data_IF_098166542287
#
_entry.id   IF_098166542287
#
_cell.length_a   1.000
_cell.length_b   1.000
_cell.length_c   1.000
_cell.angle_alpha   90.00
_cell.angle_beta   90.00
_cell.angle_gamma   90.00
#
_symmetry.space_group_name_H-M   'P 1'
#
loop_
_entity.id
_entity.type
_entity.pdbx_description
1 polymer ?
#
# COMPACT_ATOMS: atom_id res chain seq x y z
N UNK A 1 -10.93 31.79 -16.69
CA UNK A 1 -10.86 31.41 -15.53
C UNK A 1 -10.64 29.61 -15.10
N UNK A 2 -9.44 29.67 -14.92
CA UNK A 2 -8.55 28.09 -14.45
C UNK A 2 -9.26 27.59 -13.12
N UNK A 3 -10.30 26.55 -12.93
CA UNK A 3 -10.50 26.10 -11.62
C UNK A 3 -9.60 24.83 -11.68
N UNK A 4 -8.88 24.63 -10.83
CA UNK A 4 -7.39 23.67 -10.69
C UNK A 4 -8.70 22.57 -9.82
N UNK A 5 -8.92 21.34 -10.79
CA UNK A 5 -9.04 20.07 -9.67
C UNK A 5 -7.87 19.57 -8.95
N UNK A 6 -8.22 19.36 -7.75
CA UNK A 6 -7.56 18.51 -6.89
C UNK A 6 -8.21 17.49 -6.43
N UNK A 7 -7.61 16.17 -7.60
CA UNK A 7 -7.75 15.33 -6.98
C UNK A 7 -7.21 14.70 -5.73
N UNK A 8 -8.22 15.20 -4.16
CA UNK A 8 -7.80 13.82 -3.45
C UNK A 8 -7.75 12.72 -3.22
N UNK A 9 -6.45 12.08 -3.92
CA UNK A 9 -6.30 10.75 -3.67
C UNK A 9 -6.70 10.22 -2.63
N UNK A 10 -7.41 9.49 -2.49
CA UNK A 10 -8.08 8.49 -0.56
C UNK A 10 -6.66 7.38 -0.64
N UNK A 11 -5.57 7.27 -0.19
CA UNK A 11 -4.44 6.65 0.11
C UNK A 11 -5.16 5.40 1.01
N UNK A 12 -5.53 3.99 0.30
CA UNK A 12 -5.34 3.16 1.00
C UNK A 12 -4.48 3.02 1.55
N UNK A 13 -4.36 2.65 2.90
CA UNK A 13 -3.38 2.63 3.47
C UNK A 13 -3.36 0.70 3.78
N UNK A 14 -2.74 0.10 2.60
CA UNK A 14 -1.78 -1.08 2.54
C UNK A 14 -0.79 -1.05 3.17
N UNK A 15 -0.52 -1.58 4.25
CA UNK A 15 0.80 -2.52 5.02
C UNK A 15 1.68 -1.53 3.22
N UNK A 16 2.53 -0.51 3.99
CA UNK A 16 3.37 0.22 2.70
C UNK A 16 4.06 -0.85 2.72
N UNK A 17 3.94 -1.37 1.44
CA UNK A 17 5.34 -1.74 0.56
C UNK A 17 5.30 -0.58 -0.35
N UNK A 18 6.88 0.43 0.28
CA UNK A 18 7.05 1.70 -0.93
C UNK A 18 6.74 0.82 -2.24
N UNK A 19 5.62 2.11 -2.32
CA UNK A 19 5.04 2.55 -4.05
C UNK A 19 6.00 3.63 -3.71
N UNK A 20 7.54 3.02 -4.33
CA UNK A 20 8.16 4.23 -5.39
C UNK A 20 7.21 4.56 -6.11
N UNK A 21 7.41 5.82 -6.95
CA UNK A 21 6.07 6.26 -8.24
C UNK A 21 6.86 5.35 -9.25
N UNK A 22 5.75 4.40 -9.74
CA UNK A 22 6.08 3.76 -10.94
C UNK A 22 5.18 3.98 -11.86
N UNK A 23 6.03 4.47 -13.00
CA UNK A 23 5.63 4.79 -14.51
C UNK A 23 6.52 3.64 -14.98
N UNK A 24 5.33 3.20 -15.87
CA UNK A 24 5.10 2.20 -16.95
C UNK A 24 4.94 2.81 -18.23
N UNK A 25 5.82 2.18 -18.89
CA UNK A 25 5.72 2.71 -20.62
C UNK A 25 5.90 1.27 -21.24
N UNK A 26 5.05 0.56 -22.65
CA UNK A 26 4.80 -0.42 -23.25
C UNK A 26 5.30 -0.39 -24.81
N UNK A 27 5.77 -1.06 -25.77
CA UNK A 27 5.92 -0.85 -26.93
C UNK A 27 5.53 -2.11 -27.40
N UNK A 28 5.08 -2.48 -28.12
CA UNK A 28 4.61 -3.45 -28.99
C UNK A 28 5.29 -3.60 -30.30
N UNK A 29 6.19 -4.13 -30.83
CA UNK A 29 7.05 -4.41 -31.79
C UNK A 29 6.88 -5.76 -32.79
N UNK A 30 7.11 -6.25 -34.16
CA UNK A 30 7.44 -6.95 -34.75
C UNK A 30 8.10 -8.22 -34.11
N UNK A 31 8.92 -8.24 -33.01
CA UNK A 31 9.98 -8.55 -32.18
C UNK A 31 9.30 -9.05 -30.96
N UNK A 32 8.45 -8.57 -30.46
CA UNK A 32 7.88 -9.18 -29.27
C UNK A 32 7.58 -7.94 -28.85
N UNK A 33 6.88 -7.80 -26.99
CA UNK A 33 5.96 -6.74 -26.15
C UNK A 33 7.88 -6.45 -25.72
N UNK A 34 8.07 -5.19 -25.70
CA UNK A 34 8.99 -4.72 -24.26
C UNK A 34 8.26 -3.83 -23.43
N UNK A 35 8.87 -4.02 -22.48
CA UNK A 35 8.53 -2.71 -21.40
C UNK A 35 9.11 -2.32 -20.65
N UNK A 36 9.28 -0.93 -20.37
CA UNK A 36 10.06 -0.29 -18.83
C UNK A 36 9.28 -0.21 -18.01
N UNK A 37 9.67 0.31 -16.52
CA UNK A 37 8.92 0.50 -15.58
C UNK A 37 10.24 1.41 -14.57
N UNK A 38 10.11 2.58 -14.65
CA UNK A 38 10.61 3.66 -14.21
C UNK A 38 10.32 3.39 -12.53
N UNK A 39 11.73 3.71 -11.59
CA UNK A 39 11.15 3.85 -10.15
C UNK A 39 11.93 4.96 -9.92
N UNK A 40 11.09 6.02 -9.10
CA UNK A 40 11.70 6.72 -8.38
C UNK A 40 12.55 7.06 -7.22
N UNK A 41 13.05 7.69 -6.45
CA UNK A 41 13.87 7.46 -5.14
C UNK A 41 12.88 7.25 -3.78
N UNK A 42 13.52 6.67 -2.93
CA UNK A 42 12.88 5.91 -1.75
C UNK A 42 12.60 7.06 -0.83
N UNK A 43 11.38 7.83 -0.85
CA UNK A 43 11.17 9.01 -0.23
C UNK A 43 10.51 8.39 0.95
N UNK A 44 10.10 7.38 1.48
CA UNK A 44 9.42 7.12 2.81
C UNK A 44 10.09 5.76 3.36
N UNK A 45 9.96 5.45 4.67
CA UNK A 45 10.65 4.63 5.37
C UNK A 45 9.87 3.39 5.04
N UNK A 46 10.58 1.96 4.94
CA UNK A 46 9.65 0.88 4.79
C UNK A 46 9.66 0.68 6.55
N UNK A 47 8.04 -0.13 6.28
CA UNK A 47 7.55 -0.65 7.92
C UNK A 47 8.15 -1.91 8.00
N UNK A 48 8.77 -2.38 9.43
CA UNK A 48 9.79 -3.57 9.19
C UNK A 48 8.61 -4.09 10.22
N UNK A 49 8.53 -5.90 9.88
CA UNK A 49 7.99 -6.15 10.74
C UNK A 49 8.36 -7.79 11.01
N UNK A 50 8.86 -7.62 11.58
CA UNK A 50 9.75 -8.77 12.30
C UNK A 50 8.89 -10.12 13.31
N UNK A 51 9.33 -11.14 13.09
CA UNK A 51 8.66 -12.07 14.15
C UNK A 51 7.20 -12.70 13.67
N UNK A 52 6.80 -12.39 12.51
CA UNK A 52 6.18 -12.68 11.54
C UNK A 52 6.07 -13.09 10.33
N UNK A 53 6.80 -14.55 10.09
CA UNK A 53 6.71 -15.12 8.82
C UNK A 53 5.82 -15.74 8.28
N UNK A 54 5.61 -15.53 6.59
CA UNK A 54 4.74 -15.60 5.99
C UNK A 54 4.86 -16.08 4.56
N UNK A 55 4.37 -17.09 3.47
CA UNK A 55 4.15 -16.68 2.17
C UNK A 55 2.70 -16.82 2.11
N UNK A 56 2.50 -15.90 1.03
CA UNK A 56 1.17 -15.92 0.10
C UNK A 56 1.00 -15.21 -1.53
N UNK A 57 -0.20 -15.21 -1.79
CA UNK A 57 -0.56 -14.91 -3.10
C UNK A 57 -1.51 -13.83 -3.15
N UNK A 58 -1.24 -12.58 -3.40
CA UNK A 58 -2.28 -11.59 -3.68
C UNK A 58 -3.11 -11.72 -4.52
N UNK A 59 -4.19 -11.68 -4.36
CA UNK A 59 -5.02 -11.68 -5.92
C UNK A 59 -5.89 -10.36 -5.83
N UNK A 60 -6.20 -9.95 -7.04
CA UNK A 60 -7.22 -8.80 -7.31
C UNK A 60 -8.04 -8.81 -8.76
N UNK A 61 -9.13 -8.48 -7.99
CA UNK A 61 -10.49 -8.41 -8.51
C UNK A 61 -11.06 -7.30 -8.22
N UNK A 62 -11.61 -6.71 -9.90
CA UNK A 62 -12.57 -5.57 -10.17
C UNK A 62 -13.42 -5.72 -10.77
N UNK A 63 -14.96 -5.01 -10.19
CA UNK A 63 -16.22 -5.43 -11.05
C UNK A 63 -17.05 -3.99 -10.84
N UNK A 64 -16.88 -3.62 -12.12
CA UNK A 64 -17.31 -2.69 -12.11
C UNK A 64 -19.12 -3.14 -13.42
N UNK A 65 -20.20 -2.16 -12.34
CA UNK A 65 -21.67 -2.62 -13.10
C UNK A 65 -21.73 -1.23 -13.82
N UNK A 66 -22.58 -1.32 -14.82
CA UNK A 66 -22.90 -0.40 -15.96
C UNK A 66 -24.14 -0.06 -15.51
N UNK A 67 -24.84 0.85 -16.42
CA UNK A 67 -26.30 1.24 -16.04
C UNK A 67 -27.04 0.32 -16.48
N UNK A 68 -26.96 -0.24 -17.70
CA UNK A 68 -28.02 -1.64 -18.25
C UNK A 68 -27.66 -2.44 -17.55
N UNK A 69 -26.64 -2.73 -16.73
CA UNK A 69 -26.75 -4.19 -15.51
C UNK A 69 -25.58 -4.76 -15.99
N UNK A 70 -24.97 -4.66 -17.05
CA UNK A 70 -23.99 -5.43 -17.81
C UNK A 70 -22.36 -5.24 -16.19
N UNK A 71 -21.63 -6.73 -16.19
CA UNK A 71 -20.81 -6.51 -15.05
C UNK A 71 -19.51 -6.56 -16.17
N UNK A 72 -18.28 -5.89 -16.05
CA UNK A 72 -17.18 -5.61 -16.70
C UNK A 72 -15.95 -6.47 -15.70
N UNK A 73 -16.20 -7.39 -15.46
CA UNK A 73 -15.38 -8.16 -14.74
C UNK A 73 -13.60 -8.25 -15.48
N UNK A 74 -12.87 -7.76 -13.97
CA UNK A 74 -11.10 -7.65 -14.28
C UNK A 74 -10.48 -8.78 -13.13
N UNK A 75 -9.69 -9.94 -13.24
CA UNK A 75 -8.54 -10.36 -12.51
C UNK A 75 -7.72 -9.94 -13.18
N UNK A 76 -6.75 -9.58 -12.01
CA UNK A 76 -5.15 -9.64 -12.24
C UNK A 76 -4.02 -10.62 -12.03
N UNK A 77 -3.27 -11.00 -12.85
CA UNK A 77 -2.43 -12.07 -12.27
C UNK A 77 -1.94 -12.06 -11.02
N UNK A 78 -1.94 -13.13 -9.75
CA UNK A 78 -1.70 -12.82 -8.64
C UNK A 78 -0.48 -12.86 -8.38
N UNK A 79 0.08 -11.66 -7.44
CA UNK A 79 1.73 -11.02 -6.65
C UNK A 79 1.89 -12.11 -5.48
N UNK A 80 2.84 -12.76 -6.17
CA UNK A 80 3.59 -13.86 -4.90
C UNK A 80 4.37 -12.64 -3.12
N UNK A 81 4.16 -13.12 -2.62
CA UNK A 81 4.11 -12.52 -1.19
C UNK A 81 5.16 -12.73 -0.39
N UNK A 82 6.66 -13.06 -0.12
CA UNK A 82 7.20 -13.38 0.98
C UNK A 82 8.07 -12.72 2.22
N UNK A 83 7.53 -12.94 3.53
CA UNK A 83 8.30 -12.13 4.38
C UNK A 83 8.89 -13.62 5.97
N UNK A 84 10.09 -12.73 5.89
CA UNK A 84 10.88 -13.98 6.99
C UNK A 84 11.00 -13.24 8.41
N UNK A 85 11.54 -14.01 9.50
CA UNK A 85 11.00 -13.50 10.59
C UNK A 85 12.02 -12.20 11.73
N UNK A 86 12.49 -12.00 10.19
CA UNK A 86 13.72 -10.42 10.27
C UNK A 86 13.08 -9.37 9.53
N UNK A 87 11.83 -9.88 8.66
CA UNK A 87 11.07 -8.34 8.52
C UNK A 87 11.77 -8.45 6.74
N UNK A 88 12.61 -8.95 5.94
CA UNK A 88 12.89 -9.01 4.91
C UNK A 88 11.88 -9.22 4.11
N UNK A 89 11.13 -8.79 3.10
CA UNK A 89 10.50 -8.73 2.41
C UNK A 89 10.59 -8.86 0.89
N UNK A 90 10.22 -10.17 0.30
CA UNK A 90 10.23 -9.87 -1.13
C UNK A 90 8.41 -9.96 -1.56
N UNK A 91 8.32 -9.14 -2.76
CA UNK A 91 7.09 -9.59 -3.91
C UNK A 91 7.54 -9.47 -5.10
N UNK A 92 6.71 -10.55 -6.20
CA UNK A 92 6.85 -11.25 -6.98
C UNK A 92 5.77 -10.63 -8.11
N UNK A 93 5.60 -9.44 -8.77
CA UNK A 93 4.22 -9.21 -9.17
C UNK A 93 4.87 -9.17 -10.77
N UNK A 94 3.58 -9.25 -11.65
CA UNK A 94 3.43 -8.90 -13.04
C UNK A 94 4.01 -7.46 -13.41
N UNK A 95 5.00 -7.43 -14.61
CA UNK A 95 4.92 -6.26 -15.02
C UNK A 95 3.85 -5.21 -15.63
N UNK A 96 2.95 -6.14 -16.24
CA UNK A 96 1.87 -5.55 -16.70
C UNK A 96 0.67 -5.31 -15.91
N UNK A 97 -0.09 -4.88 -16.17
CA UNK A 97 -1.43 -4.23 -15.80
C UNK A 97 -2.38 -3.88 -16.61
N UNK A 98 -3.56 -4.77 -16.43
CA UNK A 98 -4.51 -4.05 -17.08
C UNK A 98 -5.34 -5.01 -18.74
N UNK A 99 -5.68 -4.60 -19.63
CA UNK A 99 -6.57 -5.44 -20.57
C UNK A 99 -5.53 -6.24 -21.61
N UNK A 100 -4.74 -5.66 -21.79
CA UNK A 100 -2.84 -6.19 -22.67
C UNK A 100 -3.01 -7.08 -21.84
N UNK A 101 -3.06 -7.77 -20.39
CA UNK A 101 -2.48 -8.55 -19.75
C UNK A 101 -3.19 -10.11 -19.93
N UNK A 102 -4.09 -10.25 -20.91
CA UNK A 102 -4.43 -11.39 -21.48
C UNK A 102 -3.27 -12.71 -22.19
N UNK A 103 -2.48 -11.46 -23.02
CA UNK A 103 -1.50 -11.72 -23.69
C UNK A 103 -0.46 -12.13 -23.03
N UNK A 104 -0.19 -11.38 -21.64
CA UNK A 104 0.98 -11.49 -20.95
C UNK A 104 1.11 -12.73 -19.75
N UNK A 105 -0.37 -12.98 -19.40
CA UNK A 105 -0.02 -14.20 -18.78
C UNK A 105 0.79 -15.67 -19.16
N UNK A 106 0.83 -15.55 -20.28
CA UNK A 106 1.68 -16.70 -20.87
C UNK A 106 3.29 -16.57 -20.86
N UNK A 107 3.29 -15.21 -20.38
CA UNK A 107 4.80 -14.65 -20.69
C UNK A 107 5.24 -14.56 -19.34
N UNK A 108 6.26 -16.02 -18.66
CA UNK A 108 6.78 -16.12 -17.73
C UNK A 108 7.81 -15.25 -17.82
N UNK A 109 8.81 -14.59 -18.10
CA UNK A 109 9.70 -13.27 -18.22
C UNK A 109 9.29 -11.99 -18.02
N UNK A 110 8.22 -11.69 -17.60
CA UNK A 110 7.24 -9.98 -17.37
C UNK A 110 7.27 -10.28 -16.16
N UNK A 111 8.13 -10.69 -14.75
CA UNK A 111 7.59 -10.18 -13.29
C UNK A 111 8.86 -9.42 -12.91
N UNK A 112 8.54 -8.19 -12.45
CA UNK A 112 9.37 -7.38 -11.62
C UNK A 112 9.19 -8.06 -9.76
N UNK A 113 10.71 -8.03 -9.56
CA UNK A 113 10.82 -8.45 -8.55
C UNK A 113 11.23 -7.60 -7.32
N UNK A 114 10.86 -7.29 -6.45
CA UNK A 114 11.04 -6.42 -5.31
C UNK A 114 11.30 -7.16 -4.06
N UNK A 115 13.08 -6.79 -3.68
CA UNK A 115 12.94 -7.44 -2.10
C UNK A 115 14.00 -5.88 -1.30
N UNK A 116 12.66 -5.89 -0.09
CA UNK A 116 13.23 -5.18 0.47
C UNK A 116 14.33 -6.04 1.93
N UNK A 117 15.02 -5.54 2.14
CA UNK A 117 16.02 -5.58 3.34
C UNK A 117 16.26 -4.70 4.92
N UNK A 118 15.36 -5.01 5.43
CA UNK A 118 15.88 -3.73 6.36
C UNK A 118 17.10 -4.48 7.18
N UNK A 119 17.31 -5.48 7.23
CA UNK A 119 18.91 -5.73 7.96
C UNK A 119 20.15 -5.15 7.60
N UNK A 120 20.06 -5.14 5.95
CA UNK A 120 21.24 -4.65 5.39
C UNK A 120 20.89 -3.14 4.62
N UNK A 121 19.64 -2.69 5.09
CA UNK A 121 19.16 -1.48 4.84
C UNK A 121 18.80 -1.03 3.41
N UNK A 122 19.14 -1.89 2.66
CA UNK A 122 18.79 -2.02 0.97
C UNK A 122 17.55 -2.59 0.41
N UNK A 123 17.36 -1.78 -0.67
CA UNK A 123 15.83 -2.24 -1.38
C UNK A 123 16.57 -2.91 -3.04
N UNK A 124 16.27 -4.00 -3.48
CA UNK A 124 16.59 -4.46 -4.55
C UNK A 124 15.39 -4.88 -5.67
N UNK A 125 15.65 -4.25 -6.60
CA UNK A 125 14.36 -4.25 -7.99
C UNK A 125 15.19 -4.75 -8.92
N UNK A 126 14.55 -5.75 -9.38
CA UNK A 126 15.00 -6.92 -10.89
C UNK A 126 13.68 -7.40 -11.50
N UNK A 127 14.30 -7.88 -12.52
CA UNK A 127 13.49 -9.10 -13.56
C UNK A 127 14.21 -10.12 -13.84
N UNK A 128 13.61 -11.13 -14.11
CA UNK A 128 13.61 -12.52 -14.38
C UNK A 128 14.89 -12.38 -15.42
N UNK A 129 14.28 -11.53 -16.55
CA UNK A 129 14.75 -11.69 -18.12
C UNK A 129 15.81 -10.75 -18.26
N UNK A 130 16.38 -9.99 -17.21
CA UNK A 130 17.51 -8.84 -17.33
C UNK A 130 18.63 -9.18 -16.18
N UNK A 131 19.73 -9.68 -16.29
CA UNK A 131 20.81 -9.66 -14.76
C UNK A 131 21.14 -8.92 -14.38
N UNK A 132 20.21 -7.95 -14.19
CA UNK A 132 20.89 -6.38 -13.39
C UNK A 132 19.54 -6.48 -12.56
N UNK A 133 20.11 -6.18 -10.59
CA UNK A 133 19.51 -5.84 -10.16
C UNK A 133 19.98 -4.39 -9.57
N UNK A 134 19.02 -3.31 -9.27
CA UNK A 134 19.06 -2.13 -9.51
C UNK A 134 19.01 -2.18 -8.01
N UNK A 135 19.99 -1.58 -6.92
CA UNK A 135 20.07 -1.50 -5.51
C UNK A 135 20.11 0.25 -5.00
N UNK A 136 19.09 0.26 -4.18
CA UNK A 136 19.20 1.70 -3.56
C UNK A 136 19.10 1.54 -1.65
N UNK A 137 19.48 2.01 -1.05
CA UNK A 137 19.71 2.45 0.44
C UNK A 137 18.20 2.30 0.71
N UNK A 138 17.78 1.99 1.68
CA UNK A 138 16.65 2.23 2.41
C UNK A 138 16.48 3.40 3.40
N UNK A 139 15.60 4.39 2.92
CA UNK A 139 15.87 5.92 3.85
C UNK A 139 15.37 5.32 5.59
N UNK A 140 16.46 5.92 6.30
CA UNK A 140 16.28 5.62 7.73
C UNK A 140 15.24 6.98 8.38
N UNK A 141 14.38 6.71 9.48
CA UNK A 141 13.86 7.56 10.29
C UNK A 141 14.22 8.84 10.22
N UNK A 142 15.41 9.39 10.19
CA UNK A 142 16.40 9.97 10.56
C UNK A 142 16.58 10.78 9.23
N UNK A 143 16.76 9.93 8.06
CA UNK A 143 16.89 11.10 6.63
C UNK A 143 15.54 11.53 6.21
N UNK A 144 14.37 11.19 6.54
CA UNK A 144 13.24 11.14 6.38
C UNK A 144 12.56 12.74 7.30
N UNK A 145 13.84 12.92 8.18
CA UNK A 145 13.41 14.02 8.72
C UNK A 145 12.53 14.10 9.94
N UNK A 146 11.90 12.53 10.25
CA UNK A 146 10.73 12.73 11.47
C UNK A 146 11.22 13.09 12.70
N UNK A 147 11.07 13.97 13.36
CA UNK A 147 11.33 14.60 14.76
C UNK A 147 10.75 12.84 15.22
N UNK A 148 11.81 12.79 16.70
CA UNK A 148 12.09 11.69 17.73
C UNK A 148 10.45 11.56 17.95
N UNK A 149 9.73 12.64 18.43
CA UNK A 149 8.19 12.59 19.26
C UNK A 149 7.54 12.03 18.23
N UNK A 150 7.50 11.61 17.12
CA UNK A 150 6.95 10.92 16.53
C UNK A 150 6.87 9.64 16.25
N UNK A 151 8.10 8.88 16.56
CA UNK A 151 8.66 7.79 16.80
C UNK A 151 7.97 6.37 17.25
N UNK A 152 7.05 7.02 18.49
CA UNK A 152 6.66 6.03 19.44
C UNK A 152 4.80 6.33 18.92
N UNK A 153 4.52 5.58 18.05
CA UNK A 153 3.25 5.67 17.62
C UNK A 153 2.12 4.87 18.74
N UNK A 154 2.48 4.76 19.90
CA UNK A 154 1.61 4.02 20.80
C UNK A 154 0.89 5.09 22.06
N UNK A 155 -0.58 5.85 21.69
CA UNK A 155 -1.54 6.23 22.28
C UNK A 155 -1.30 5.98 23.95
N UNK A 156 -0.50 6.04 24.57
CA UNK A 156 -0.97 5.26 25.91
C UNK A 156 -1.77 6.23 26.32
N UNK A 157 -3.10 6.13 26.44
CA UNK A 157 -4.46 6.73 27.11
C UNK A 157 -4.06 6.19 28.94
N UNK A 158 -3.45 7.07 29.33
CA UNK A 158 -3.02 6.45 31.11
C UNK A 158 -4.03 7.52 31.43
N UNK A 159 -5.29 7.23 32.11
CA UNK A 159 -5.62 7.67 33.57
C UNK A 159 -5.61 7.36 34.51
N UNK A 160 -4.39 7.71 35.42
CA UNK A 160 -4.22 7.69 36.69
C UNK A 160 -4.14 9.12 37.48
N UNK A 161 -5.50 9.14 38.81
CA UNK A 161 -5.43 9.99 39.50
C UNK A 161 -4.11 9.86 40.88
N UNK A 162 -4.28 10.99 41.28
CA UNK A 162 -3.59 11.35 42.26
C UNK A 162 -3.02 12.03 43.16
N UNK A 163 -3.80 12.84 43.23
CA UNK A 163 -3.42 14.01 44.47
C UNK A 163 -2.89 15.01 44.70
N UNK A 164 -3.38 16.13 44.91
CA UNK A 164 -2.45 17.43 45.18
C UNK A 164 -1.97 17.46 46.27
N UNK A 165 -0.61 18.52 46.28
CA UNK A 165 -0.69 19.65 47.16
C UNK A 165 0.17 20.68 46.47
N UNK A 166 -0.55 21.92 46.74
CA UNK A 166 -0.01 23.36 47.00
C UNK A 166 0.82 23.92 45.74
N UNK A 167 0.05 25.23 45.59
CA UNK A 167 0.95 26.21 44.50
C UNK A 167 1.98 26.95 45.33
N UNK A 168 3.10 27.47 44.61
CA UNK A 168 3.08 29.04 44.72
C UNK A 168 4.14 29.40 43.10
N UNK A 169 4.18 30.98 42.51
CA UNK A 169 3.58 31.99 42.28
C UNK A 169 3.51 32.08 41.01
N UNK A 170 2.39 33.00 40.15
CA UNK A 170 2.40 33.42 39.23
C UNK A 170 3.66 33.73 38.11
N UNK A 171 3.88 32.84 37.24
CA UNK A 171 4.49 33.75 35.95
C UNK A 171 3.38 34.07 34.99
N UNK A 172 3.89 35.03 34.23
CA UNK A 172 3.05 35.71 33.32
C UNK A 172 2.86 34.87 32.12
N UNK A 173 1.30 34.54 31.88
CA UNK A 173 1.08 33.86 30.47
C UNK A 173 1.20 34.92 29.74
N UNK A 174 2.52 34.00 28.79
CA UNK A 174 2.25 34.59 27.09
C UNK A 174 1.32 33.83 26.41
N UNK A 175 0.44 34.53 25.68
CA UNK A 175 -0.38 34.23 25.47
C UNK A 175 -0.84 33.15 24.10
N UNK A 176 -1.00 31.93 24.42
CA UNK A 176 -1.27 30.81 23.42
C UNK A 176 -2.37 31.22 22.85
N UNK A 177 -2.28 31.65 21.59
CA UNK A 177 -3.38 31.68 20.48
C UNK A 177 -3.42 30.33 20.02
N UNK A 178 -4.19 29.63 20.92
CA UNK A 178 -5.04 28.50 20.54
C UNK A 178 -6.42 29.09 19.95
N UNK A 179 -6.05 28.86 18.60
CA UNK A 179 -6.68 29.26 17.53
C UNK A 179 -8.15 28.47 17.70
N UNK A 180 -8.60 27.82 18.24
CA UNK A 180 -10.01 27.37 17.92
C UNK A 180 -10.59 27.48 17.03
N UNK A 181 -10.01 26.89 15.89
CA UNK A 181 -10.65 26.85 14.59
C UNK A 181 -12.03 26.26 14.74
N UNK A 182 -13.02 26.97 14.70
CA UNK A 182 -14.48 27.06 14.81
C UNK A 182 -14.50 26.10 13.52
N UNK A 183 -14.51 24.40 13.68
CA UNK A 183 -15.76 23.57 12.75
C UNK A 183 -16.27 24.21 12.13
N UNK A 184 -16.55 25.49 11.07
CA UNK A 184 -17.21 26.28 10.31
C UNK A 184 -17.96 24.78 9.45
N UNK A 185 -19.58 24.57 10.18
CA UNK A 185 -20.13 23.29 9.44
C UNK A 185 -20.47 23.37 8.31
N UNK A 186 -19.22 22.90 7.26
CA UNK A 186 -19.69 23.01 6.06
C UNK A 186 -20.56 22.01 5.27
N UNK A 187 -21.66 21.90 4.87
CA UNK A 187 -22.72 21.13 4.48
C UNK A 187 -22.11 20.35 3.03
N UNK A 188 -21.35 20.56 2.60
CA UNK A 188 -20.36 19.97 1.64
C UNK A 188 -19.67 19.02 2.04
N UNK A 189 -19.17 19.11 3.21
CA UNK A 189 -18.14 17.91 3.74
C UNK A 189 -19.13 16.51 3.89
N UNK A 190 -17.63 15.10 3.23
CA UNK A 190 -18.47 14.02 4.23
C UNK A 190 -18.51 13.95 5.04
N UNK A 191 -19.11 12.95 5.32
CA UNK A 191 -19.68 12.36 6.34
C UNK A 191 -18.93 10.69 6.74
N UNK A 192 -18.38 10.68 7.62
CA UNK A 192 -17.20 9.12 7.88
C UNK A 192 -18.05 8.54 8.89
N UNK A 193 -18.84 7.04 8.72
CA UNK A 193 -18.49 6.32 9.81
C UNK A 193 -17.47 5.05 9.55
N UNK A 194 -18.00 4.59 11.07
CA UNK A 194 -16.42 3.08 11.24
C UNK A 194 -17.35 2.38 11.54
N UNK A 195 -17.37 1.32 11.50
CA UNK A 195 -18.15 -0.17 12.12
C UNK A 195 -17.13 -1.06 12.24
N UNK A 196 -17.25 -1.39 13.30
CA UNK A 196 -16.65 -3.03 13.82
C UNK A 196 -17.15 -4.62 12.94
N UNK A 197 -16.27 -4.90 12.26
CA UNK A 197 -17.39 -6.19 11.85
C UNK A 197 -16.71 -7.55 13.01
N UNK A 198 -16.18 -7.15 13.78
CA UNK A 198 -15.61 -8.49 14.63
C UNK A 198 -14.35 -9.33 13.99
N UNK A 199 -14.86 -10.44 14.55
CA UNK A 199 -13.66 -11.29 14.18
C UNK A 199 -13.99 -12.38 13.17
N UNK A 200 -12.86 -12.61 11.75
CA UNK A 200 -13.53 -14.16 11.20
C UNK A 200 -12.26 -14.65 10.84
N UNK A 201 -12.13 -15.84 10.36
CA UNK A 201 -11.23 -16.87 9.76
C UNK A 201 -11.51 -16.90 8.33
N UNK A 202 -10.01 -16.07 7.81
CA UNK A 202 -10.01 -15.97 6.14
C UNK A 202 -8.80 -16.27 5.81
N UNK A 203 -8.90 -18.02 5.08
CA UNK A 203 -7.68 -18.83 4.35
C UNK A 203 -7.19 -19.20 6.17
N UNK A 204 -8.08 -19.07 6.78
CA UNK A 204 -7.37 -20.25 7.59
C UNK A 204 -6.53 -19.29 9.36
N UNK A 205 -6.70 -17.67 8.75
CA UNK A 205 -6.06 -17.48 9.78
C UNK A 205 -7.28 -15.82 9.90
N UNK A 206 -6.96 -15.75 11.75
CA UNK A 206 -7.90 -15.05 12.37
C UNK A 206 -7.08 -13.46 12.13
N UNK A 207 -8.63 -12.70 11.46
CA UNK A 207 -8.51 -11.55 11.64
C UNK A 207 -9.61 -10.65 11.47
N UNK A 208 -9.42 -9.30 12.27
CA UNK A 208 -10.17 -8.44 12.56
C UNK A 208 -10.65 -7.29 11.68
N UNK A 209 -12.29 -7.17 11.55
CA UNK A 209 -12.82 -6.48 10.11
C UNK A 209 -13.07 -4.87 10.84
N UNK A 210 -13.35 -4.19 9.74
CA UNK A 210 -13.39 -2.82 9.77
C UNK A 210 -14.08 -2.02 8.80
N UNK A 211 -15.18 -1.58 8.86
CA UNK A 211 -15.48 -1.32 7.72
C UNK A 211 -15.52 0.62 7.94
N UNK A 212 -15.28 1.46 7.40
CA UNK A 212 -15.56 2.41 6.81
C UNK A 212 -16.28 3.30 5.83
N UNK A 213 -17.20 3.90 6.06
CA UNK A 213 -18.23 4.56 4.75
C UNK A 213 -17.91 5.65 5.03
N UNK A 214 -18.11 6.30 3.63
CA UNK A 214 -17.76 7.68 3.32
C UNK A 214 -18.90 8.30 2.15
N UNK A 215 -19.83 9.28 2.80
CA UNK A 215 -20.88 9.24 2.58
C UNK A 215 -20.61 11.46 1.88
N UNK A 216 -21.09 11.48 0.54
CA UNK A 216 -20.86 13.02 0.23
C UNK A 216 -22.10 13.02 0.22
N UNK A 217 -22.67 14.68 0.13
CA UNK A 217 -23.89 14.96 0.51
C UNK A 217 -24.30 15.49 -0.81
N UNK A 218 -25.37 15.67 -1.16
CA UNK A 218 -26.06 16.10 -2.63
C UNK A 218 -25.18 17.51 -2.35
N UNK A 219 -24.69 17.26 -4.07
CA UNK A 219 -23.94 18.86 -4.29
C UNK A 219 -22.38 18.93 -4.10
N UNK A 220 -22.13 18.20 -2.82
CA UNK A 220 -20.87 18.22 -2.83
C UNK A 220 -19.53 17.41 -3.80
N UNK A 221 -19.87 16.89 -4.73
CA UNK A 221 -18.94 16.43 -5.73
C UNK A 221 -19.88 16.81 -7.36
N UNK A 222 -20.92 17.61 -7.50
CA UNK A 222 -21.35 18.05 -8.21
C UNK A 222 -22.89 16.75 -8.62
N UNK A 223 -23.11 16.05 -7.43
CA UNK A 223 -24.31 15.09 -7.41
C UNK A 223 -25.30 15.18 -6.94
N UNK A 224 -26.50 14.78 -7.60
CA UNK A 224 -27.71 15.16 -7.28
C UNK A 224 -28.47 14.13 -5.88
N UNK A 225 -27.84 13.19 -5.95
CA UNK A 225 -28.26 12.30 -4.48
C UNK A 225 -26.80 11.93 -3.56
N UNK A 226 -26.87 11.49 -2.46
CA UNK A 226 -25.82 11.31 -1.84
C UNK A 226 -25.32 10.04 -2.26
N UNK A 227 -23.97 10.39 -2.23
CA UNK A 227 -22.77 9.30 -3.29
C UNK A 227 -22.21 8.47 -1.69
N UNK A 228 -22.27 7.00 -1.69
CA UNK A 228 -21.79 6.24 -0.43
C UNK A 228 -20.99 5.74 -1.14
N UNK A 229 -19.58 5.52 -0.58
CA UNK A 229 -18.45 4.01 -0.36
C UNK A 229 -18.42 3.15 0.50
N UNK A 230 -17.64 2.63 0.45
CA UNK A 230 -17.10 1.75 1.99
C UNK A 230 -15.97 0.84 1.56
N UNK A 231 -15.14 1.01 2.67
CA UNK A 231 -14.14 0.58 2.84
C UNK A 231 -13.83 -0.80 3.32
N UNK A 232 -13.96 -1.91 3.41
CA UNK A 232 -14.24 -2.94 4.31
C UNK A 232 -12.75 -3.58 4.43
N UNK A 233 -11.76 -3.67 5.65
CA UNK A 233 -10.65 -4.03 5.69
C UNK A 233 -10.24 -5.34 6.74
N UNK A 234 -9.64 -6.40 6.62
CA UNK A 234 -9.56 -7.22 7.47
C UNK A 234 -8.13 -7.77 7.93
N UNK A 235 -7.75 -7.60 9.11
CA UNK A 235 -6.36 -7.38 9.52
C UNK A 235 -6.31 -8.75 10.55
N UNK A 236 -5.09 -9.37 9.81
CA UNK A 236 -4.42 -10.03 11.04
C UNK A 236 -3.71 -9.72 12.27
N UNK A 237 -4.19 -9.62 13.36
CA UNK A 237 -2.90 -9.74 14.50
C UNK A 237 -1.66 -10.18 14.40
N UNK A 238 -1.59 -11.36 14.38
CA UNK A 238 -0.78 -12.56 13.95
C UNK A 238 0.10 -11.79 13.00
N UNK A 239 -0.42 -11.87 11.97
CA UNK A 239 0.69 -11.77 10.66
C UNK A 239 0.70 -10.04 10.92
N UNK A 240 0.19 -9.36 11.34
CA UNK A 240 0.33 -7.97 11.38
C UNK A 240 0.05 -7.08 9.80
N UNK A 241 -0.99 -8.52 8.53
CA UNK A 241 -0.91 -7.94 7.40
C UNK A 241 -2.75 -7.97 7.42
N UNK A 242 -3.14 -7.00 6.12
CA UNK A 242 -4.40 -7.45 5.88
C UNK A 242 -4.39 -8.65 4.91
N UNK A 243 -5.41 -9.53 5.43
CA UNK A 243 -5.73 -10.45 5.15
C UNK A 243 -6.66 -10.37 3.49
N UNK A 244 -8.02 -9.18 3.68
CA UNK A 244 -8.68 -8.96 2.70
C UNK A 244 -8.81 -7.41 2.94
N UNK A 245 -9.04 -6.98 1.51
CA UNK A 245 -9.78 -5.08 1.32
C UNK A 245 -10.85 -5.47 0.42
N UNK A 246 -11.71 -4.96 0.97
CA UNK A 246 -13.03 -4.67 -0.15
C UNK A 246 -13.19 -3.48 -0.77
N UNK A 247 -13.20 -2.21 -1.39
CA UNK A 247 -13.98 -1.56 -1.52
C UNK A 247 -14.95 -0.96 -2.55
N UNK A 248 -16.48 -0.67 -2.19
CA UNK A 248 -17.05 -0.51 -3.20
C UNK A 248 -17.44 1.03 -3.40
N UNK A 249 -17.28 1.56 -4.47
CA UNK A 249 -17.57 2.92 -5.00
C UNK A 249 -18.91 3.05 -6.20
N UNK A 250 -19.24 3.54 -6.37
CA UNK A 250 -20.67 3.61 -7.13
C UNK A 250 -20.11 3.99 -8.42
N UNK A 251 -19.35 4.73 -8.34
CA UNK A 251 -18.65 5.65 -9.60
C UNK A 251 -17.21 5.12 -10.16
N UNK A 252 -17.01 3.94 -9.26
CA UNK A 252 -15.69 3.31 -9.39
C UNK A 252 -16.00 1.24 -10.04
N UNK A 253 -17.00 1.25 -9.42
CA UNK A 253 -17.62 -0.63 -9.01
C UNK A 253 -16.61 -0.64 -7.25
N UNK A 254 -16.62 -2.15 -7.48
CA UNK A 254 -16.21 -2.51 -6.75
C UNK A 254 -14.55 -3.59 -6.71
N UNK A 255 -14.15 -3.00 -5.77
CA UNK A 255 -12.15 -4.19 -5.82
C UNK A 255 -11.84 -4.73 -4.59
N UNK A 256 -11.89 -5.63 -4.80
CA UNK A 256 -11.04 -6.68 -3.77
C UNK A 256 -9.98 -7.35 -3.60
N UNK A 257 -8.93 -7.33 -2.65
CA UNK A 257 -7.79 -7.27 -2.73
C UNK A 257 -7.67 -8.45 -1.47
N UNK A 258 -7.22 -9.60 -2.08
CA UNK A 258 -7.01 -10.79 -0.89
C UNK A 258 -5.77 -11.32 -1.05
N UNK A 259 -5.40 -11.84 0.13
CA UNK A 259 -4.01 -12.89 0.69
C UNK A 259 -4.39 -14.44 0.16
N UNK A 260 -4.35 -15.24 -0.44
CA UNK A 260 -5.10 -16.91 -0.60
C UNK A 260 -3.26 -17.80 -0.40
N UNK A 261 -3.71 -19.08 -0.17
CA UNK A 261 -1.95 -19.54 -0.19
C UNK A 261 -1.36 -19.37 0.64
N UNK A 262 -2.13 -18.88 2.53
CA UNK A 262 -1.35 -18.58 3.10
C UNK A 262 -0.28 -19.39 3.66
N UNK A 263 0.88 -19.54 3.69
CA UNK A 263 1.82 -20.07 4.63
C UNK A 263 2.63 -19.46 5.62
N UNK A 264 2.49 -19.84 6.81
CA UNK A 264 3.05 -19.40 8.01
C UNK A 264 4.59 -20.07 8.07
N UNK A 265 4.98 -20.90 6.87
CA UNK A 265 6.37 -21.27 7.44
C UNK A 265 7.60 -20.24 7.56
N UNK A 266 8.69 -20.24 7.56
CA UNK A 266 9.88 -19.09 7.19
C UNK A 266 9.83 -19.36 5.13
N UNK A 267 10.34 -18.80 5.14
CA UNK A 267 10.09 -18.71 3.81
C UNK A 267 12.01 -19.14 3.80
N UNK A 268 12.35 -20.06 2.31
CA UNK A 268 13.80 -19.50 2.36
C UNK A 268 14.04 -18.51 2.33
N UNK A 269 16.12 -18.61 3.16
CA UNK A 269 17.00 -17.39 2.85
C UNK A 269 16.86 -16.58 1.80
N UNK A 270 17.49 -17.42 0.60
CA UNK A 270 17.60 -17.50 -0.47
C UNK A 270 16.86 -16.19 -1.56
N UNK A 271 15.46 -17.00 -1.07
CA UNK A 271 14.53 -15.60 -1.74
C UNK A 271 14.62 -14.16 -1.51
N UNK A 272 15.33 -14.03 -0.54
CA UNK A 272 15.29 -12.52 0.04
C UNK A 272 17.01 -12.23 -0.49
N UNK A 273 17.78 -12.85 -1.82
CA UNK A 273 19.02 -12.20 -2.02
C UNK A 273 18.93 -11.98 -3.32
N UNK A 274 19.63 -11.54 -3.80
CA UNK A 274 19.93 -11.15 -5.31
C UNK A 274 20.49 -12.55 -6.60
N UNK A 275 19.60 -13.22 -7.52
CA UNK A 275 19.91 -14.62 -7.57
C UNK A 275 21.84 -14.75 -7.99
N UNK A 276 22.01 -15.39 -8.60
CA UNK A 276 23.64 -16.12 -8.89
C UNK A 276 23.71 -15.45 -10.08
N UNK A 277 24.41 -14.55 -10.30
CA UNK A 277 24.74 -13.83 -11.82
C UNK A 277 23.94 -12.77 -12.33
N UNK A 278 23.67 -12.07 -11.12
CA UNK A 278 23.17 -11.11 -11.72
C UNK A 278 24.06 -9.97 -11.13
N UNK A 279 24.37 -8.74 -12.15
CA UNK A 279 25.20 -7.54 -11.81
C UNK A 279 23.96 -6.46 -10.86
N UNK A 280 24.90 -6.41 -9.92
CA UNK A 280 24.43 -5.09 -8.54
C UNK A 280 24.38 -3.56 -9.67
N UNK A 281 23.40 -3.36 -9.44
CA UNK A 281 24.25 -1.59 -10.15
C UNK A 281 23.55 -0.85 -8.67
N UNK A 282 24.10 0.11 -8.07
CA UNK A 282 24.02 1.16 -6.96
C UNK A 282 22.64 2.50 -7.73
N UNK A 283 22.02 2.67 -7.10
CA UNK A 283 21.25 3.57 -7.24
C UNK A 283 20.75 4.81 -6.73
N UNK A 284 20.79 5.87 -7.35
CA UNK A 284 21.43 7.38 -5.75
C UNK A 284 19.30 8.12 -6.18
N UNK A 285 19.11 7.65 -7.29
CA UNK A 285 18.20 8.65 -8.03
C UNK A 285 17.17 7.62 -8.48
N UNK A 286 16.82 8.64 -9.58
CA UNK A 286 15.54 7.40 -10.75
C UNK A 286 16.17 6.80 -11.54
N UNK A 287 15.48 5.63 -11.33
CA UNK A 287 16.40 4.67 -12.70
C UNK A 287 14.94 3.69 -13.27
N UNK A 288 15.23 3.31 -14.23
CA UNK A 288 14.59 1.94 -15.08
C UNK A 288 15.02 0.65 -15.21
N UNK A 289 14.10 -0.57 -15.25
CA UNK A 289 14.25 -1.70 -15.13
C UNK A 289 13.69 -1.98 -17.00
N UNK A 290 13.98 -2.68 -17.61
CA UNK A 290 13.54 -2.82 -18.75
C UNK A 290 13.15 -4.52 -18.24
N UNK A 291 11.84 -5.13 -19.26
CA UNK A 291 11.49 -6.30 -19.62
C UNK A 291 11.29 -6.67 -21.04
N UNK A 292 11.35 -8.03 -21.27
CA UNK A 292 10.67 -8.50 -22.90
C UNK A 292 10.51 -9.98 -22.61
N UNK A 293 8.75 -9.72 -23.25
CA UNK A 293 8.25 -11.09 -23.72
C UNK A 293 9.53 -12.10 -24.65
N UNK A 294 9.76 -13.20 -23.90
CA UNK A 294 10.42 -14.49 -24.82
C UNK A 294 9.37 -14.71 -26.09
N UNK A 295 10.21 -15.02 -27.03
CA UNK A 295 9.71 -15.63 -28.34
C UNK A 295 9.28 -16.79 -28.34
#
# INVERSE_FOLDING_TARGET
MNRFLASLGCALLFSAFALSQISTSITTGQSGMHGTATFGPLNHGVRVIAGAPYSAEKVEAHVQTLADGTHISQTFPATKIYRDSMGRTREERPALRGPLQRHAIESKGMTIVEINDPVAHFQYIFTLTDPIAHRQELPTEKSLGIPPQFQNGHSAASSTGGTEPAAPPAVRAVGSLAGARRVVDDPDRPQFSTEDLGTQIIEGIQAEGRRQTTTWPVGAIGNDRPVTNTNETWRSPDLKEIILSKSDDPRNGESTNKLVNINRSEPDPSLFEVPPGYTVKEETGEFTVSWSSPR
#
